data_IF_677031003326
#
_entry.id   IF_677031003326
#
_cell.length_a   1.000
_cell.length_b   1.000
_cell.length_c   1.000
_cell.angle_alpha   90.00
_cell.angle_beta   90.00
_cell.angle_gamma   90.00
#
_symmetry.space_group_name_H-M   'P 1'
#
loop_
_entity.id
_entity.type
_entity.pdbx_description
1 polymer ?
#
# COMPACT_ATOMS: atom_id res chain seq x y z
N UNK A 1 15.43 -2.28 -46.65
CA UNK A 1 14.26 -0.77 -46.84
C UNK A 1 14.27 -0.66 -45.02
N UNK A 2 13.91 0.45 -44.69
CA UNK A 2 13.52 0.67 -43.77
C UNK A 2 12.04 0.04 -42.81
N UNK A 3 12.44 -0.79 -41.73
CA UNK A 3 11.31 -1.50 -41.05
C UNK A 3 10.24 -0.25 -40.92
N UNK A 4 8.22 -0.59 -41.47
CA UNK A 4 7.73 0.39 -41.35
C UNK A 4 7.20 0.72 -39.78
N UNK A 5 7.71 -0.01 -39.08
CA UNK A 5 7.32 0.73 -37.70
C UNK A 5 8.70 0.52 -36.97
N UNK A 6 9.99 0.99 -37.49
CA UNK A 6 11.53 1.82 -37.36
C UNK A 6 11.23 2.61 -36.15
N UNK A 7 10.91 3.84 -36.69
CA UNK A 7 10.32 5.20 -35.98
C UNK A 7 9.44 4.61 -34.38
N UNK A 8 8.41 4.50 -34.34
CA UNK A 8 7.56 3.79 -33.52
C UNK A 8 8.74 3.34 -32.12
N UNK A 9 9.24 2.22 -32.78
CA UNK A 9 10.27 1.37 -32.06
C UNK A 9 11.20 2.05 -31.58
N UNK A 10 11.58 3.10 -32.02
CA UNK A 10 12.81 4.34 -31.68
C UNK A 10 12.40 4.96 -30.57
N UNK A 11 10.94 6.01 -30.65
CA UNK A 11 10.42 6.42 -29.79
C UNK A 11 10.18 6.02 -28.69
N UNK A 12 9.66 4.51 -28.31
CA UNK A 12 9.63 3.40 -27.46
C UNK A 12 10.95 3.54 -26.72
N UNK A 13 11.90 2.94 -27.07
CA UNK A 13 13.05 2.67 -26.34
C UNK A 13 13.46 3.75 -25.97
N UNK A 14 13.35 5.22 -26.49
CA UNK A 14 14.07 6.41 -26.08
C UNK A 14 13.33 6.53 -24.85
N UNK A 15 11.91 6.69 -24.81
CA UNK A 15 10.69 6.90 -23.54
C UNK A 15 11.35 5.63 -22.50
N UNK A 16 11.88 4.44 -22.71
CA UNK A 16 11.78 3.40 -21.48
C UNK A 16 13.81 2.93 -21.63
N UNK A 17 13.83 3.82 -21.35
CA UNK A 17 15.75 3.87 -21.96
C UNK A 17 16.42 3.29 -20.32
N UNK A 18 15.79 3.13 -19.27
CA UNK A 18 16.07 2.29 -17.76
C UNK A 18 15.75 1.05 -18.12
N UNK A 19 15.04 0.93 -18.87
CA UNK A 19 14.12 -0.85 -18.85
C UNK A 19 13.29 -0.71 -19.82
N UNK A 20 13.95 -0.79 -21.37
CA UNK A 20 13.53 -1.29 -22.25
C UNK A 20 13.38 -3.05 -22.06
N UNK A 21 12.09 -3.43 -23.02
CA UNK A 21 11.54 -4.33 -22.99
C UNK A 21 10.89 -4.76 -24.57
N UNK A 22 11.85 -5.78 -25.87
CA UNK A 22 11.39 -5.81 -26.81
C UNK A 22 11.26 -7.29 -26.94
N UNK A 23 10.45 -7.37 -27.63
CA UNK A 23 10.12 -8.69 -27.67
C UNK A 23 9.62 -9.62 -29.55
N UNK A 24 10.28 -10.75 -29.61
CA UNK A 24 10.05 -10.86 -31.34
C UNK A 24 8.54 -11.63 -31.03
N UNK A 25 7.40 -11.05 -31.59
CA UNK A 25 6.04 -11.99 -31.61
C UNK A 25 6.48 -13.01 -33.45
N UNK A 26 5.59 -13.96 -33.50
CA UNK A 26 4.69 -14.65 -34.54
C UNK A 26 6.51 -15.14 -35.21
N UNK A 27 7.04 -15.11 -34.95
CA UNK A 27 8.18 -15.52 -35.38
C UNK A 27 8.51 -17.37 -35.85
N UNK A 28 8.17 -17.91 -37.02
CA UNK A 28 8.14 -19.31 -37.06
C UNK A 28 8.79 -19.96 -36.39
N UNK A 29 10.30 -19.61 -36.34
CA UNK A 29 11.57 -20.76 -35.96
C UNK A 29 11.70 -19.49 -34.31
N UNK A 30 11.30 -19.72 -33.25
CA UNK A 30 11.52 -19.10 -32.13
C UNK A 30 12.86 -18.64 -31.55
N UNK A 31 13.52 -20.22 -31.95
CA UNK A 31 15.14 -20.37 -31.42
C UNK A 31 15.89 -19.45 -32.41
N UNK A 32 15.77 -19.72 -33.72
CA UNK A 32 16.36 -18.40 -34.70
C UNK A 32 16.11 -17.01 -34.57
N UNK A 33 14.90 -16.38 -33.83
CA UNK A 33 14.33 -15.19 -32.88
C UNK A 33 15.59 -15.33 -31.92
N UNK A 34 15.61 -15.96 -30.93
CA UNK A 34 16.33 -15.80 -29.78
C UNK A 34 18.12 -15.50 -29.77
N UNK A 35 18.55 -16.79 -30.86
CA UNK A 35 19.83 -16.35 -31.30
C UNK A 35 20.22 -15.10 -32.29
N UNK A 36 19.43 -14.12 -32.36
CA UNK A 36 18.85 -13.41 -33.57
C UNK A 36 19.02 -12.13 -32.28
N UNK A 37 18.52 -11.90 -31.68
CA UNK A 37 18.13 -11.13 -30.45
C UNK A 37 19.73 -11.40 -29.81
N UNK A 38 20.09 -12.54 -29.84
CA UNK A 38 21.76 -12.98 -28.82
C UNK A 38 22.59 -12.20 -29.01
N UNK A 39 22.76 -12.20 -30.50
CA UNK A 39 23.78 -12.05 -31.55
C UNK A 39 23.43 -9.71 -31.59
N UNK A 40 22.55 -9.68 -30.99
CA UNK A 40 22.18 -8.03 -30.94
C UNK A 40 22.51 -7.81 -30.02
N UNK A 41 22.00 -8.44 -28.86
CA UNK A 41 22.59 -8.37 -27.55
C UNK A 41 24.24 -7.99 -27.10
N UNK A 42 24.50 -9.03 -27.83
CA UNK A 42 26.66 -9.55 -28.11
C UNK A 42 26.67 -7.84 -28.53
N UNK A 43 26.66 -7.36 -29.88
CA UNK A 43 26.37 -6.36 -30.34
C UNK A 43 26.51 -5.13 -29.58
N UNK A 44 25.04 -5.10 -28.86
CA UNK A 44 25.04 -3.39 -28.16
C UNK A 44 25.90 -3.72 -26.73
N UNK A 45 25.82 -4.87 -26.21
CA UNK A 45 26.65 -5.00 -24.82
C UNK A 45 28.31 -3.79 -25.65
N UNK A 46 28.85 -3.86 -27.16
CA UNK A 46 29.31 -3.12 -27.20
C UNK A 46 29.75 -1.78 -27.45
N UNK A 47 28.46 -0.91 -27.19
CA UNK A 47 28.65 0.49 -27.07
C UNK A 47 28.96 0.89 -26.03
N UNK A 48 29.42 1.97 -25.91
CA UNK A 48 30.80 2.11 -24.36
C UNK A 48 29.84 3.48 -23.55
N UNK A 49 29.57 3.84 -22.71
CA UNK A 49 28.99 5.02 -22.07
C UNK A 49 29.83 6.32 -22.47
N UNK A 50 28.83 7.40 -23.05
CA UNK A 50 29.96 8.38 -23.63
C UNK A 50 30.68 9.40 -22.65
N UNK A 51 30.19 9.20 -21.21
CA UNK A 51 30.78 9.53 -20.05
C UNK A 51 32.10 8.98 -19.10
N UNK A 52 31.45 7.51 -19.37
CA UNK A 52 32.30 6.32 -18.76
C UNK A 52 32.84 5.61 -19.68
N UNK A 53 33.81 5.64 -20.45
CA UNK A 53 34.27 5.19 -21.63
C UNK A 53 34.84 3.51 -21.41
N UNK A 54 35.10 2.92 -20.24
CA UNK A 54 35.57 2.04 -19.73
C UNK A 54 34.66 0.65 -19.72
N UNK A 55 33.22 1.43 -19.43
CA UNK A 55 32.18 0.98 -19.21
C UNK A 55 30.95 0.73 -20.22
N UNK A 56 30.18 -0.47 -20.37
CA UNK A 56 28.94 -0.42 -21.35
C UNK A 56 28.37 0.24 -20.76
N UNK A 57 27.61 0.79 -22.02
CA UNK A 57 26.58 2.27 -21.76
C UNK A 57 25.22 1.35 -21.47
N UNK A 58 24.75 0.25 -21.82
CA UNK A 58 23.91 -0.69 -21.40
C UNK A 58 24.62 -1.23 -20.25
N UNK A 59 24.24 -1.05 -18.95
CA UNK A 59 24.29 -1.50 -18.00
C UNK A 59 24.33 -2.86 -17.67
N UNK A 60 23.35 -3.11 -18.16
CA UNK A 60 22.73 -4.77 -18.74
C UNK A 60 21.55 -4.71 -20.00
N UNK A 61 22.36 -5.61 -20.88
CA UNK A 61 21.45 -6.22 -21.78
C UNK A 61 21.54 -7.45 -22.11
N UNK A 62 20.42 -8.55 -22.05
CA UNK A 62 20.18 -9.71 -21.53
C UNK A 62 19.10 -10.07 -22.32
N UNK A 63 19.03 -11.72 -22.91
CA UNK A 63 17.70 -12.28 -24.33
C UNK A 63 17.02 -13.21 -23.10
N UNK A 64 16.15 -13.00 -22.61
CA UNK A 64 15.67 -14.25 -22.14
C UNK A 64 13.76 -14.66 -22.10
N UNK A 65 13.86 -15.80 -22.57
CA UNK A 65 12.53 -16.13 -22.43
C UNK A 65 11.27 -16.53 -21.74
N UNK A 66 10.93 -15.21 -22.17
CA UNK A 66 9.22 -15.31 -21.70
C UNK A 66 8.06 -15.97 -22.26
N UNK A 67 7.73 -17.21 -21.57
CA UNK A 67 6.71 -17.65 -21.85
C UNK A 67 7.09 -18.65 -23.24
N UNK A 68 7.96 -18.92 -23.91
CA UNK A 68 8.34 -19.28 -25.65
C UNK A 68 8.29 -17.74 -26.09
N UNK A 69 8.61 -16.60 -25.99
CA UNK A 69 8.64 -15.12 -26.78
C UNK A 69 9.93 -15.11 -26.24
N UNK A 70 10.64 -14.72 -27.00
CA UNK A 70 12.08 -14.35 -26.89
C UNK A 70 12.08 -12.56 -26.64
N UNK A 71 12.79 -12.54 -25.48
CA UNK A 71 12.61 -10.77 -25.33
C UNK A 71 14.17 -10.13 -24.85
N UNK A 72 14.53 -9.22 -25.31
CA UNK A 72 15.66 -8.44 -25.46
C UNK A 72 14.96 -7.46 -24.26
N UNK A 73 15.95 -7.44 -22.99
CA UNK A 73 16.14 -6.17 -22.23
C UNK A 73 17.05 -5.50 -21.91
N UNK A 74 16.96 -4.47 -21.98
CA UNK A 74 18.00 -3.17 -22.12
C UNK A 74 17.60 -2.56 -20.64
N UNK A 75 18.76 -1.98 -20.30
CA UNK A 75 18.80 -0.57 -19.30
C UNK A 75 20.36 0.13 -19.69
N UNK A 76 19.80 1.09 -20.64
CA UNK A 76 20.96 2.55 -20.99
C UNK A 76 20.80 3.87 -19.93
N UNK A 77 20.19 3.78 -19.04
CA UNK A 77 20.24 4.85 -17.91
C UNK A 77 19.07 5.94 -18.88
N UNK A 78 19.54 7.07 -18.98
CA UNK A 78 19.12 8.33 -19.23
C UNK A 78 19.84 8.43 -20.92
N UNK A 79 20.45 7.29 -21.17
CA UNK A 79 21.23 7.65 -22.59
C UNK A 79 20.65 7.56 -23.98
N UNK A 80 19.45 8.41 -23.85
CA UNK A 80 17.98 8.27 -25.06
C UNK A 80 19.06 8.41 -26.56
N UNK A 81 20.38 8.81 -26.45
CA UNK A 81 20.47 9.18 -28.21
C UNK A 81 20.83 7.95 -28.96
N UNK A 82 20.82 6.72 -28.28
CA UNK A 82 21.66 5.26 -28.98
C UNK A 82 20.25 4.92 -29.24
N UNK A 83 19.14 4.81 -28.61
CA UNK A 83 17.51 4.35 -29.22
C UNK A 83 17.77 4.04 -30.48
N UNK A 84 18.51 4.69 -31.28
CA UNK A 84 18.17 4.54 -33.15
C UNK A 84 19.29 3.96 -33.29
N UNK A 85 20.20 3.49 -32.77
CA UNK A 85 21.35 2.56 -33.44
C UNK A 85 21.30 1.26 -32.61
N UNK A 86 20.50 1.02 -30.96
CA UNK A 86 20.12 -0.18 -30.78
C UNK A 86 18.83 -1.03 -31.90
N UNK A 87 17.91 0.10 -32.32
CA UNK A 87 16.40 -0.30 -33.04
C UNK A 87 17.58 -1.16 -34.17
N UNK A 88 18.63 -0.20 -34.72
CA UNK A 88 19.17 -0.47 -35.94
C UNK A 88 19.78 -1.96 -36.07
N UNK A 89 20.33 -2.12 -34.75
CA UNK A 89 21.01 -3.29 -34.43
C UNK A 89 20.65 -4.65 -34.39
N UNK A 90 19.04 -4.63 -33.10
CA UNK A 90 18.33 -5.47 -33.43
C UNK A 90 17.78 -6.03 -34.68
N UNK A 91 17.07 -4.47 -35.93
CA UNK A 91 16.34 -4.82 -36.94
C UNK A 91 17.27 -5.58 -37.99
N UNK A 92 18.53 -5.26 -38.18
CA UNK A 92 19.75 -5.88 -38.91
C UNK A 92 20.39 -7.36 -38.29
N UNK A 93 19.93 -7.62 -37.14
CA UNK A 93 20.54 -9.24 -36.48
C UNK A 93 19.31 -10.04 -37.16
N UNK A 94 18.06 -9.37 -36.36
CA UNK A 94 16.86 -10.33 -37.10
C UNK A 94 17.23 -10.68 -38.93
N UNK A 95 17.14 -9.77 -39.38
CA UNK A 95 17.16 -9.40 -40.79
C UNK A 95 18.33 -10.73 -41.35
N UNK A 96 19.41 -10.60 -40.48
CA UNK A 96 20.55 -11.47 -41.18
C UNK A 96 20.36 -12.93 -40.30
N UNK A 97 19.28 -13.13 -39.52
CA UNK A 97 19.05 -14.56 -39.29
C UNK A 97 17.85 -15.02 -39.90
N UNK A 98 17.22 -14.41 -40.78
CA UNK A 98 15.83 -14.69 -41.55
C UNK A 98 15.04 -14.88 -40.67
N UNK A 99 15.09 -13.76 -39.76
CA UNK A 99 13.48 -13.85 -38.69
C UNK A 99 12.55 -13.17 -39.39
N UNK A 100 11.30 -14.20 -39.40
CA UNK A 100 10.37 -13.23 -39.76
C UNK A 100 9.38 -12.94 -39.35
N UNK A 101 9.51 -13.07 -37.61
CA UNK A 101 8.46 -12.38 -36.84
C UNK A 101 8.65 -10.79 -36.83
N UNK A 102 7.38 -10.22 -35.87
CA UNK A 102 7.57 -8.70 -35.53
C UNK A 102 8.46 -8.54 -34.04
N UNK A 103 9.23 -7.84 -34.25
CA UNK A 103 9.81 -7.10 -33.07
C UNK A 103 8.85 -6.04 -32.58
N UNK A 104 8.55 -5.42 -31.59
CA UNK A 104 7.59 -4.43 -30.34
C UNK A 104 7.85 -4.89 -29.24
N UNK A 105 7.63 -3.99 -28.36
CA UNK A 105 7.40 -3.82 -27.21
C UNK A 105 7.44 -5.10 -26.19
N UNK A 106 7.24 -5.35 -25.28
CA UNK A 106 6.91 -6.80 -24.65
C UNK A 106 5.52 -5.94 -24.22
N UNK A 107 4.55 -6.94 -24.48
CA UNK A 107 3.20 -6.87 -24.06
C UNK A 107 3.27 -7.53 -22.38
N UNK A 108 2.72 -6.68 -21.88
CA UNK A 108 2.12 -7.65 -20.42
C UNK A 108 1.42 -8.22 -20.88
N UNK A 109 1.42 -9.65 -19.84
CA UNK A 109 0.94 -10.92 -20.10
C UNK A 109 -1.10 -10.71 -19.83
N UNK A 110 -1.99 -11.23 -21.03
CA UNK A 110 -3.07 -10.49 -20.81
C UNK A 110 -3.77 -10.97 -19.43
N UNK A 111 -4.00 -9.65 -18.66
CA UNK A 111 -4.83 -10.18 -17.20
C UNK A 111 -6.05 -11.23 -17.37
N UNK A 112 -5.26 -12.19 -16.90
CA UNK A 112 -6.74 -13.60 -16.19
C UNK A 112 -8.23 -12.95 -16.82
N UNK A 113 -8.04 -12.21 -16.18
CA UNK A 113 -9.85 -11.12 -15.97
C UNK A 113 -9.50 -9.56 -16.87
N UNK A 114 -10.69 -9.36 -17.56
CA UNK A 114 -10.66 -8.15 -18.01
C UNK A 114 -10.06 -6.46 -16.73
N UNK A 115 -9.21 -5.94 -17.37
CA UNK A 115 -9.04 -4.73 -15.95
C UNK A 115 -10.04 -3.80 -16.32
N UNK A 116 -10.06 -3.29 -16.12
CA UNK A 116 -10.88 -1.52 -16.29
C UNK A 116 -9.66 -0.83 -16.01
N UNK A 117 -9.07 0.11 -16.39
CA UNK A 117 -7.91 0.78 -15.80
C UNK A 117 -8.75 2.59 -15.12
N UNK A 118 -10.16 2.24 -14.73
CA UNK A 118 -11.03 3.19 -13.56
C UNK A 118 -11.24 2.33 -12.72
N UNK A 119 -11.10 1.24 -12.16
CA UNK A 119 -11.44 0.44 -11.15
C UNK A 119 -10.29 1.06 -10.38
N UNK A 120 -10.53 1.33 -8.67
CA UNK A 120 -9.57 1.35 -7.91
C UNK A 120 -8.75 0.58 -7.35
N UNK A 121 -7.63 1.41 -7.44
CA UNK A 121 -6.60 0.28 -6.71
C UNK A 121 -5.82 0.37 -5.43
N UNK A 122 -5.61 -0.75 -4.81
CA UNK A 122 -5.33 -0.72 -3.79
C UNK A 122 -3.55 -0.85 -3.63
N UNK A 123 -2.82 -0.40 -2.66
CA UNK A 123 -1.38 -0.06 -3.12
C UNK A 123 -1.14 -1.51 -2.00
N UNK A 124 0.49 -2.13 -2.83
CA UNK A 124 0.80 -3.54 -2.35
C UNK A 124 -0.18 -4.93 -2.98
N UNK A 125 -1.66 -4.53 -3.47
CA UNK A 125 -2.15 -5.69 -3.62
C UNK A 125 -1.09 -6.44 -5.41
N UNK A 126 -1.38 -7.51 -5.67
CA UNK A 126 -0.41 -8.24 -6.90
C UNK A 126 -1.94 -8.65 -7.55
N UNK A 127 -2.13 -8.61 -8.83
CA UNK A 127 -3.21 -9.34 -9.53
C UNK A 127 -3.10 -10.68 -9.37
N UNK A 128 -4.49 -11.39 -9.13
CA UNK A 128 -4.84 -12.40 -9.14
C UNK A 128 -4.55 -13.21 -10.45
N UNK A 129 -3.72 -14.60 -10.45
CA UNK A 129 -3.89 -15.21 -11.93
C UNK A 129 -4.97 -16.71 -12.35
N UNK A 130 -5.79 -16.33 -10.56
CA UNK A 130 -7.11 -17.64 -11.16
C UNK A 130 -8.22 -17.09 -10.05
N UNK A 131 -9.23 -17.48 -10.47
CA UNK A 131 -10.51 -17.20 -9.60
C UNK A 131 -11.30 -18.51 -9.19
N UNK A 132 -11.79 -18.66 -8.25
CA UNK A 132 -12.60 -19.61 -7.65
C UNK A 132 -13.36 -19.83 -8.97
N UNK A 133 -14.48 -21.47 -8.68
CA UNK A 133 -15.40 -21.79 -9.55
C UNK A 133 -16.98 -20.90 -9.32
N UNK A 134 -16.76 -19.93 -8.56
CA UNK A 134 -17.87 -18.55 -8.23
C UNK A 134 -17.35 -17.58 -9.37
N UNK A 135 -16.02 -17.38 -9.48
CA UNK A 135 -15.48 -16.44 -10.16
C UNK A 135 -14.97 -15.51 -9.04
N UNK A 136 -14.89 -15.55 -7.97
CA UNK A 136 -14.45 -14.95 -6.89
C UNK A 136 -12.32 -15.00 -6.44
N UNK A 137 -11.97 -13.79 -5.79
CA UNK A 137 -10.68 -14.10 -5.34
C UNK A 137 -11.00 -15.42 -4.48
N UNK A 138 -9.78 -16.31 -3.74
CA UNK A 138 -10.19 -17.62 -3.52
C UNK A 138 -10.59 -17.35 -2.05
N UNK A 139 -10.01 -16.16 -0.96
CA UNK A 139 -10.42 -16.04 -0.03
C UNK A 139 -11.71 -15.68 0.40
N UNK A 140 -12.53 -15.09 -0.38
CA UNK A 140 -13.71 -14.67 -0.30
C UNK A 140 -14.45 -15.96 0.59
N UNK A 141 -15.31 -15.54 1.48
CA UNK A 141 -16.17 -16.81 2.12
C UNK A 141 -17.30 -17.46 1.35
N UNK A 142 -17.81 -18.85 1.87
CA UNK A 142 -18.70 -19.11 0.69
C UNK A 142 -19.53 -18.85 0.32
N UNK A 143 -20.67 -18.74 -0.25
CA UNK A 143 -21.84 -18.12 -0.43
C UNK A 143 -21.92 -16.58 -0.45
N UNK A 144 -20.48 -16.01 -0.42
CA UNK A 144 -20.48 -14.42 -0.37
C UNK A 144 -20.88 -13.96 -1.66
N UNK A 145 -22.38 -12.78 -1.76
CA UNK A 145 -23.24 -11.85 -2.86
C UNK A 145 -22.13 -11.61 -3.51
N UNK A 146 -22.93 -11.64 -4.92
CA UNK A 146 -22.07 -11.43 -6.35
C UNK A 146 -22.88 -10.42 -6.43
N UNK A 147 -22.54 -9.39 -6.99
CA UNK A 147 -23.23 -8.32 -7.25
C UNK A 147 -23.75 -8.70 -8.93
N UNK A 148 -25.40 -8.32 -8.77
CA UNK A 148 -26.15 -8.90 -10.06
C UNK A 148 -25.84 -7.75 -11.44
N UNK A 149 -25.94 -8.67 -12.85
CA UNK A 149 -25.36 -7.99 -13.60
C UNK A 149 -24.17 -6.94 -13.97
N UNK A 150 -23.30 -7.11 -13.10
CA UNK A 150 -22.48 -6.94 -12.99
C UNK A 150 -20.92 -7.16 -13.92
N UNK A 151 -19.81 -6.63 -14.20
CA UNK A 151 -18.44 -7.41 -14.66
C UNK A 151 -17.70 -7.22 -13.47
N UNK A 152 -17.06 -8.38 -13.19
CA UNK A 152 -15.67 -7.96 -12.36
C UNK A 152 -14.30 -8.22 -13.61
N UNK A 153 -14.24 -6.86 -12.98
CA UNK A 153 -13.04 -5.55 -13.43
C UNK A 153 -11.69 -5.71 -13.24
N UNK A 154 -11.51 -6.66 -12.05
CA UNK A 154 -10.46 -6.34 -11.13
C UNK A 154 -10.07 -7.27 -10.03
N UNK A 155 -9.36 -8.55 -9.89
CA UNK A 155 -8.80 -9.10 -8.78
C UNK A 155 -7.46 -8.97 -8.32
N UNK A 156 -7.92 -9.05 -7.34
CA UNK A 156 -6.11 -8.20 -6.71
C UNK A 156 -5.81 -9.38 -5.50
N UNK A 157 -4.54 -9.53 -4.83
CA UNK A 157 -4.59 -9.83 -3.57
C UNK A 157 -3.13 -9.49 -3.10
N UNK A 158 -2.93 -9.34 -1.83
CA UNK A 158 -1.86 -8.68 -1.35
C UNK A 158 -0.64 -9.83 -1.41
N UNK A 159 0.68 -8.94 -1.08
CA UNK A 159 1.74 -9.83 -1.43
C UNK A 159 1.78 -10.39 -0.63
N UNK A 160 1.83 -10.51 0.63
CA UNK A 160 1.37 -11.65 1.65
C UNK A 160 0.84 -12.86 1.77
N UNK A 161 -0.64 -12.57 0.78
CA UNK A 161 -1.92 -13.47 1.00
C UNK A 161 -3.19 -12.96 1.81
N UNK A 162 -2.59 -12.59 2.76
CA UNK A 162 -3.66 -12.06 3.58
C UNK A 162 -5.33 -11.20 3.26
N UNK A 163 -4.92 -10.34 2.09
CA UNK A 163 -6.14 -9.73 1.92
C UNK A 163 -6.01 -9.45 0.50
N UNK A 164 -7.94 -9.93 0.34
CA UNK A 164 -7.82 -9.88 -1.78
C UNK A 164 -8.96 -8.73 -1.48
N UNK A 165 -8.82 -8.61 -2.82
CA UNK A 165 -9.72 -7.66 -3.47
C UNK A 165 -10.26 -7.70 -4.88
N UNK A 166 -11.67 -7.44 -4.81
CA UNK A 166 -12.73 -8.05 -6.14
C UNK A 166 -13.53 -5.97 -5.95
N UNK A 167 -13.41 -5.62 -7.83
CA UNK A 167 -13.79 -4.67 -8.32
C UNK A 167 -15.21 -5.28 -9.27
N UNK A 168 -16.36 -4.90 -9.30
CA UNK A 168 -17.32 -5.68 -10.39
C UNK A 168 -17.64 -3.99 -10.53
N UNK A 169 -17.55 -3.81 -12.01
CA UNK A 169 -18.30 -2.53 -13.02
C UNK A 169 -19.96 -3.03 -13.52
N UNK A 170 -20.49 -1.43 -13.73
CA UNK A 170 -21.71 -2.02 -14.49
C UNK A 170 -22.09 -0.64 -15.05
N UNK A 171 -22.79 -0.71 -16.32
CA UNK A 171 -23.13 0.53 -17.21
C UNK A 171 -24.41 0.97 -17.40
N UNK A 172 -25.53 -0.10 -16.34
CA UNK A 172 -26.70 0.23 -15.87
C UNK A 172 -27.09 0.77 -15.38
N UNK A 173 -26.72 1.82 -14.50
CA UNK A 173 -27.10 2.21 -12.76
C UNK A 173 -26.29 2.09 -11.78
N UNK A 174 -26.36 2.75 -10.68
CA UNK A 174 -25.85 2.56 -9.39
C UNK A 174 -26.14 1.24 -8.62
N UNK A 175 -25.19 0.44 -7.78
CA UNK A 175 -25.88 -0.39 -7.35
C UNK A 175 -26.16 -0.71 -5.99
N UNK A 176 -27.99 -0.23 -6.39
CA UNK A 176 -29.18 -0.15 -5.57
C UNK A 176 -29.10 -1.44 -4.78
N UNK A 177 -29.49 -1.60 -3.93
CA UNK A 177 -29.81 -2.72 -3.16
C UNK A 177 -28.34 -4.04 -2.67
N UNK A 178 -27.18 -3.77 -3.06
CA UNK A 178 -26.02 -4.67 -2.85
C UNK A 178 -25.95 -4.49 -1.36
N UNK A 179 -26.24 -3.09 -0.79
CA UNK A 179 -25.90 -3.52 0.86
C UNK A 179 -26.77 -3.86 1.52
N UNK A 180 -27.76 -3.79 0.82
CA UNK A 180 -29.06 -4.46 1.62
C UNK A 180 -28.87 -6.34 1.29
N UNK A 181 -28.24 -6.66 0.22
CA UNK A 181 -28.01 -8.66 0.10
C UNK A 181 -26.57 -8.79 0.89
N UNK A 182 -25.84 -7.47 0.99
CA UNK A 182 -24.79 -8.32 2.23
C UNK A 182 -25.31 -8.00 3.62
N UNK A 183 -25.92 -7.45 3.70
CA UNK A 183 -26.60 -7.12 5.69
C UNK A 183 -27.47 -8.69 5.28
N UNK A 184 -28.35 -8.81 4.25
CA UNK A 184 -28.82 -10.46 4.13
C UNK A 184 -27.92 -11.39 3.88
N UNK A 185 -26.92 -11.31 3.74
CA UNK A 185 -26.16 -12.50 3.56
C UNK A 185 -25.14 -12.37 5.34
N UNK A 186 -25.35 -11.32 5.95
CA UNK A 186 -24.98 -11.43 7.69
C UNK A 186 -23.64 -10.64 7.91
N UNK A 187 -23.42 -9.70 6.62
CA UNK A 187 -22.33 -8.44 7.03
C UNK A 187 -22.94 -7.72 8.08
N UNK A 188 -22.39 -7.25 9.15
CA UNK A 188 -22.09 -5.93 9.83
C UNK A 188 -21.42 -4.91 9.45
N UNK A 189 -22.13 -4.00 8.91
CA UNK A 189 -21.64 -2.22 8.57
C UNK A 189 -20.85 -1.35 9.57
N UNK A 190 -19.65 -0.73 9.72
CA UNK A 190 -19.46 0.71 10.26
C UNK A 190 -19.16 1.59 9.58
N UNK A 191 -19.20 2.62 9.74
CA UNK A 191 -19.03 3.51 9.39
C UNK A 191 -17.35 3.95 9.10
N UNK A 192 -17.66 4.53 8.01
CA UNK A 192 -16.29 4.88 7.43
C UNK A 192 -15.57 6.49 7.92
N UNK A 193 -15.21 7.11 8.20
CA UNK A 193 -14.94 8.94 8.44
C UNK A 193 -15.16 9.34 6.80
N UNK A 194 -15.55 10.44 7.43
CA UNK A 194 -16.13 10.73 5.26
C UNK A 194 -14.71 11.56 5.02
N UNK A 195 -14.04 11.80 5.96
CA UNK A 195 -11.77 12.25 5.55
C UNK A 195 -11.18 11.22 4.65
N UNK A 196 -11.66 10.36 5.38
CA UNK A 196 -11.38 8.99 4.73
C UNK A 196 -11.65 8.67 3.30
N UNK A 197 -12.67 9.10 3.43
CA UNK A 197 -13.48 9.03 1.30
C UNK A 197 -13.44 10.06 0.74
N UNK A 198 -12.30 11.08 1.06
CA UNK A 198 -12.55 12.60 0.17
C UNK A 198 -10.93 12.21 -1.24
N UNK A 199 -11.92 12.45 -1.72
CA UNK A 199 -11.34 12.50 -3.20
C UNK A 199 -11.98 12.47 -4.81
N UNK A 200 -13.08 11.28 -4.39
CA UNK A 200 -14.61 11.51 -5.53
C UNK A 200 -15.85 11.79 -4.67
N UNK A 201 -16.50 12.82 -5.12
CA UNK A 201 -17.58 13.05 -4.79
C UNK A 201 -18.49 12.26 -5.10
N UNK A 202 -20.10 11.42 -4.39
CA UNK A 202 -20.34 10.53 -5.10
C UNK A 202 -19.97 9.00 -4.96
N UNK A 203 -18.98 8.93 -3.72
CA UNK A 203 -18.53 7.69 -2.95
C UNK A 203 -19.27 7.12 -1.79
N UNK A 204 -19.50 5.83 -1.68
CA UNK A 204 -20.34 5.48 -0.68
C UNK A 204 -19.10 4.24 0.16
N UNK A 205 -18.68 4.63 1.34
CA UNK A 205 -17.99 3.18 1.54
C UNK A 205 -18.30 2.70 3.32
N UNK A 206 -18.12 1.81 3.55
CA UNK A 206 -18.02 1.21 4.66
C UNK A 206 -17.26 0.32 5.33
N UNK A 207 -16.95 -0.47 6.54
CA UNK A 207 -16.38 -1.38 7.02
C UNK A 207 -17.37 -2.28 7.01
N UNK A 208 -17.34 -3.89 6.43
CA UNK A 208 -17.69 -5.10 6.90
C UNK A 208 -16.90 -5.88 7.54
N UNK A 209 -18.27 -6.47 8.58
CA UNK A 209 -18.06 -7.64 9.36
C UNK A 209 -18.73 -8.82 9.32
N UNK A 210 -18.25 -10.08 9.21
CA UNK A 210 -18.95 -10.93 9.44
C UNK A 210 -18.12 -12.64 10.44
N UNK A 211 -18.54 -13.24 11.44
CA UNK A 211 -18.03 -14.23 11.82
C UNK A 211 -15.97 -14.33 11.82
N UNK A 212 -15.66 -13.37 12.31
CA UNK A 212 -14.25 -12.97 12.48
C UNK A 212 -13.91 -12.55 11.16
N UNK A 213 -14.13 -12.51 10.24
CA UNK A 213 -13.26 -11.97 9.30
C UNK A 213 -14.57 -10.29 8.17
N UNK A 214 -13.72 -9.77 7.56
CA UNK A 214 -13.93 -8.04 7.19
C UNK A 214 -13.45 -7.90 6.31
N UNK A 215 -13.41 -6.26 6.09
CA UNK A 215 -12.74 -5.64 5.38
C UNK A 215 -13.37 -4.07 4.74
N UNK A 216 -13.57 -3.87 3.49
CA UNK A 216 -14.69 -2.77 3.31
C UNK A 216 -15.55 -2.83 1.76
N UNK A 217 -16.48 -2.41 1.79
CA UNK A 217 -17.53 -2.01 1.07
C UNK A 217 -17.28 -0.30 0.59
N UNK A 218 -17.27 -0.03 -0.72
CA UNK A 218 -17.24 0.80 -1.74
C UNK A 218 -18.30 0.77 -2.52
N UNK A 219 -19.07 1.94 -2.63
CA UNK A 219 -20.00 2.06 -4.33
C UNK A 219 -19.16 3.30 -4.75
N UNK A 220 -19.00 3.36 -5.88
CA UNK A 220 -18.43 4.57 -6.75
C UNK A 220 -18.83 4.89 -8.24
N UNK A 221 -18.82 5.83 -8.79
CA UNK A 221 -18.76 6.10 -10.12
C UNK A 221 -17.66 6.59 -10.67
N UNK A 222 -17.71 6.35 -12.20
CA UNK A 222 -15.84 6.77 -12.50
C UNK A 222 -15.80 8.30 -12.64
N UNK A 223 -14.96 8.48 -12.23
CA UNK A 223 -14.11 10.23 -12.27
C UNK A 223 -14.33 10.72 -13.68
N UNK A 224 -14.11 9.60 -14.41
CA UNK A 224 -13.79 10.30 -16.07
C UNK A 224 -15.62 10.82 -16.60
N UNK A 225 -16.40 10.65 -15.50
CA UNK A 225 -17.64 11.56 -15.64
C UNK A 225 -17.44 12.99 -16.28
N UNK A 226 -16.31 13.55 -15.66
CA UNK A 226 -16.04 15.14 -15.70
C UNK A 226 -15.84 15.45 -16.96
N UNK A 227 -15.45 14.32 -18.49
CA UNK A 227 -15.29 14.50 -20.08
C UNK A 227 -16.50 14.01 -20.39
N UNK A 228 -16.53 15.37 -21.60
CA UNK A 228 -17.82 15.17 -22.20
C UNK A 228 -17.68 13.55 -23.64
N UNK A 229 -18.87 13.34 -23.63
CA UNK A 229 -18.63 11.54 -23.81
C UNK A 229 -18.04 10.79 -23.43
N UNK A 230 -18.04 10.75 -22.28
CA UNK A 230 -17.17 9.46 -21.73
C UNK A 230 -18.24 8.49 -21.03
N UNK A 231 -18.12 7.25 -21.28
CA UNK A 231 -19.16 6.04 -20.60
C UNK A 231 -18.93 6.28 -19.44
N UNK A 232 -20.36 6.39 -18.52
CA UNK A 232 -20.43 6.59 -17.63
C UNK A 232 -20.57 4.98 -16.92
N UNK A 233 -19.86 4.68 -15.77
CA UNK A 233 -19.61 3.46 -15.52
C UNK A 233 -19.92 3.56 -13.56
N UNK A 234 -20.70 2.62 -12.98
CA UNK A 234 -20.52 2.44 -11.59
C UNK A 234 -19.35 1.26 -11.19
N UNK A 235 -19.05 1.75 -10.20
CA UNK A 235 -18.36 0.32 -9.34
C UNK A 235 -18.82 0.08 -8.24
N UNK A 236 -18.35 -1.49 -7.77
CA UNK A 236 -18.50 -2.37 -6.17
C UNK A 236 -17.05 -2.32 -5.97
N UNK A 237 -16.45 -1.73 -4.84
CA UNK A 237 -15.24 -2.59 -4.79
C UNK A 237 -15.15 -3.16 -3.17
N UNK A 238 -14.88 -4.59 -2.93
CA UNK A 238 -15.04 -5.23 -1.94
C UNK A 238 -12.79 -5.52 -1.54
N UNK A 239 -12.82 -5.34 -0.46
CA UNK A 239 -11.44 -5.62 0.25
C UNK A 239 -11.95 -6.78 0.98
N UNK A 240 -11.54 -7.78 1.29
CA UNK A 240 -11.44 -8.82 2.09
C UNK A 240 -10.22 -9.81 2.97
N UNK A 241 -10.59 -9.48 3.93
CA UNK A 241 -9.71 -9.96 4.96
C UNK A 241 -10.30 -11.59 5.96
N UNK A 242 -9.31 -12.34 5.93
CA UNK A 242 -10.01 -13.85 6.74
C UNK A 242 -9.73 -13.08 8.35
N UNK A 243 -9.68 -12.28 8.84
CA UNK A 243 -9.21 -12.14 9.91
C UNK A 243 -9.27 -10.35 10.75
N UNK A 244 -11.00 -10.31 11.01
CA UNK A 244 -11.17 -8.50 11.09
C UNK A 244 -11.80 -8.44 12.38
N UNK A 245 -11.44 -7.36 13.04
CA UNK A 245 -12.36 -6.88 14.59
C UNK A 245 -13.94 -5.92 13.96
N UNK A 246 -14.89 -6.53 14.57
CA UNK A 246 -16.11 -5.97 14.71
C UNK A 246 -16.12 -4.52 14.56
N UNK A 247 -17.05 -3.58 13.94
CA UNK A 247 -16.86 -2.32 13.83
C UNK A 247 -17.48 -1.89 15.00
N UNK A 248 -16.73 -1.29 15.90
CA UNK A 248 -16.91 -0.26 17.03
C UNK A 248 -18.43 -0.16 17.57
N UNK A 249 -18.81 0.53 15.97
CA UNK A 249 -20.13 0.62 16.38
C UNK A 249 -20.78 0.68 14.77
N UNK A 250 -21.82 -0.29 14.84
CA UNK A 250 -22.82 -1.22 13.87
C UNK A 250 -23.67 0.67 13.38
N UNK A 251 -23.40 0.52 11.95
CA UNK A 251 -24.40 1.99 11.36
C UNK A 251 -25.46 0.72 10.11
N UNK A 252 -26.37 1.40 9.96
CA UNK A 252 -27.54 1.27 8.71
C UNK A 252 -26.92 1.93 7.46
N UNK A 253 -26.24 0.91 6.88
CA UNK A 253 -25.58 1.53 5.43
C UNK A 253 -26.43 2.28 4.95
N UNK A 254 -26.27 3.52 3.75
CA UNK A 254 -27.10 3.93 3.18
C UNK A 254 -26.34 4.30 1.37
N UNK A 255 -27.41 4.05 1.01
CA UNK A 255 -26.33 3.91 -0.71
C UNK A 255 -26.58 4.81 -1.50
N UNK A 256 -27.40 5.83 -0.57
CA UNK A 256 -26.99 7.82 -1.09
C UNK A 256 -25.71 8.21 -0.90
N UNK A 257 -25.10 8.78 -2.02
CA UNK A 257 -23.37 9.46 -1.21
C UNK A 257 -24.05 10.71 -0.10
N UNK A 258 -22.88 10.74 0.32
CA UNK A 258 -22.54 11.48 1.34
C UNK A 258 -22.56 12.20 1.09
N UNK A 259 -23.55 13.94 1.15
CA UNK A 259 -23.75 14.90 0.76
C UNK A 259 -23.45 16.23 1.16
N UNK A 260 -23.20 15.53 2.88
CA UNK A 260 -22.58 16.50 3.88
C UNK A 260 -21.34 17.38 3.77
N UNK A 261 -21.24 18.55 3.81
CA UNK A 261 -19.97 19.08 4.07
C UNK A 261 -18.84 17.87 4.56
N UNK A 262 -17.60 17.97 3.63
CA UNK A 262 -16.27 17.18 4.56
C UNK A 262 -16.03 18.00 5.06
N UNK A 263 -15.86 18.12 6.64
CA UNK A 263 -15.16 18.50 7.87
C UNK A 263 -14.11 19.24 7.46
N UNK A 264 -13.84 20.25 7.78
CA UNK A 264 -11.96 20.93 7.97
C UNK A 264 -11.89 21.32 9.40
N UNK A 265 -10.52 21.40 10.05
CA UNK A 265 -9.95 21.94 11.19
C UNK A 265 -10.00 20.67 12.37
N UNK A 266 -10.84 21.37 13.42
CA UNK A 266 -10.74 20.79 14.35
C UNK A 266 -12.64 19.62 14.70
N UNK A 267 -13.05 20.15 13.79
CA UNK A 267 -14.19 18.86 13.63
C UNK A 267 -13.74 17.47 12.63
N UNK A 268 -13.05 17.71 11.74
CA UNK A 268 -12.39 16.90 10.65
C UNK A 268 -12.05 16.09 11.96
N UNK A 269 -10.84 16.48 12.61
CA UNK A 269 -10.25 16.05 13.74
C UNK A 269 -10.79 15.27 14.50
N UNK A 270 -12.04 15.26 14.78
CA UNK A 270 -12.77 14.75 15.70
C UNK A 270 -13.34 13.88 15.04
N UNK A 271 -14.15 13.78 14.05
CA UNK A 271 -14.75 12.23 13.12
C UNK A 271 -13.87 11.33 13.01
N UNK A 272 -12.71 11.98 12.81
CA UNK A 272 -11.41 10.65 12.59
C UNK A 272 -11.05 9.77 13.98
N UNK A 273 -10.91 11.05 14.92
CA UNK A 273 -10.84 10.60 16.07
C UNK A 273 -11.99 9.42 16.64
N UNK A 274 -13.36 9.82 16.26
CA UNK A 274 -14.14 9.01 16.78
C UNK A 274 -14.51 7.69 16.11
N UNK A 275 -13.68 7.57 14.95
CA UNK A 275 -13.70 6.14 14.32
C UNK A 275 -12.36 5.61 14.53
N UNK A 276 -11.09 6.16 15.04
CA UNK A 276 -10.56 5.53 15.12
C UNK A 276 -10.19 5.29 16.52
N UNK A 277 -10.60 5.24 17.58
CA UNK A 277 -10.48 5.01 18.96
C UNK A 277 -12.23 4.79 19.58
N UNK A 278 -12.08 3.47 20.48
CA UNK A 278 -13.49 3.43 21.22
C UNK A 278 -14.21 4.55 21.88
N UNK A 279 -15.02 4.51 22.12
CA UNK A 279 -16.29 5.88 22.47
C UNK A 279 -15.88 6.22 23.66
N UNK A 280 -15.65 5.48 24.98
CA UNK A 280 -14.89 5.89 26.07
C UNK A 280 -13.59 6.36 25.99
N UNK A 281 -12.60 5.94 25.01
CA UNK A 281 -11.56 6.66 24.84
C UNK A 281 -11.40 7.42 23.79
N UNK A 282 -12.32 8.33 23.57
CA UNK A 282 -12.70 9.66 22.95
C UNK A 282 -12.35 10.71 23.39
N UNK A 283 -11.11 10.73 24.00
CA UNK A 283 -10.84 12.12 24.61
C UNK A 283 -10.17 12.97 23.66
N UNK A 284 -10.61 12.44 22.36
CA UNK A 284 -10.57 13.66 21.25
C UNK A 284 -9.18 13.67 20.20
N UNK A 285 -9.18 14.27 19.06
CA UNK A 285 -8.30 14.40 18.17
C UNK A 285 -6.76 14.60 18.75
N UNK A 286 -6.48 15.39 20.18
CA UNK A 286 -5.40 15.78 20.61
C UNK A 286 -4.85 14.29 21.30
N UNK A 287 -5.54 13.07 21.39
CA UNK A 287 -4.72 12.20 21.99
C UNK A 287 -4.32 11.35 20.91
N UNK A 288 -4.88 11.15 19.58
CA UNK A 288 -4.52 11.14 18.52
C UNK A 288 -3.44 11.66 17.84
N UNK A 289 -3.41 13.40 17.48
CA UNK A 289 -2.09 13.71 17.48
C UNK A 289 -0.82 13.89 18.27
N UNK A 290 -0.76 13.78 19.85
CA UNK A 290 -0.31 13.43 20.94
C UNK A 290 0.38 12.20 20.39
N UNK A 291 -0.41 11.06 20.02
CA UNK A 291 0.36 9.97 20.09
C UNK A 291 0.92 9.35 18.58
N UNK A 292 0.85 10.31 17.44
CA UNK A 292 1.59 10.45 16.16
C UNK A 292 2.81 10.91 16.35
N UNK A 293 2.27 12.09 17.44
CA UNK A 293 3.85 13.26 17.54
C UNK A 293 4.69 12.05 18.05
N UNK A 294 4.58 11.75 19.47
CA UNK A 294 4.97 10.79 20.07
C UNK A 294 5.26 9.42 19.64
N UNK A 295 5.04 8.59 18.68
CA UNK A 295 5.53 8.02 17.88
C UNK A 295 6.47 7.93 17.07
N UNK A 296 6.52 9.31 16.58
CA UNK A 296 7.40 9.71 15.55
C UNK A 296 8.80 9.96 16.40
N UNK A 297 8.27 10.81 17.43
CA UNK A 297 9.70 11.34 18.27
C UNK A 297 10.34 10.31 18.83
N UNK A 298 9.63 8.41 18.80
CA UNK A 298 10.41 7.44 19.68
C UNK A 298 10.82 6.90 18.48
N UNK A 299 10.36 7.14 17.33
CA UNK A 299 11.00 6.41 15.83
C UNK A 299 12.22 6.86 15.90
N UNK A 300 12.52 8.71 16.03
CA UNK A 300 13.79 8.96 15.87
C UNK A 300 14.57 8.44 16.91
N UNK A 301 14.14 8.48 18.19
CA UNK A 301 15.24 8.04 19.10
C UNK A 301 15.40 5.97 18.61
N UNK A 302 14.77 5.54 18.15
CA UNK A 302 15.07 4.60 17.89
C UNK A 302 16.21 4.25 16.83
N UNK A 303 16.34 5.07 15.52
CA UNK A 303 17.32 5.29 14.69
C UNK A 303 18.43 6.26 15.41
N UNK A 304 18.26 6.85 16.74
CA UNK A 304 19.42 7.51 16.83
C UNK A 304 20.91 6.25 16.79
N UNK A 305 21.96 6.92 16.97
CA UNK A 305 23.20 5.84 16.75
C UNK A 305 23.04 5.47 18.47
N UNK A 306 23.55 4.18 18.32
CA UNK A 306 23.70 3.82 19.70
C UNK A 306 25.13 4.53 20.36
N UNK A 307 25.48 4.26 21.53
CA UNK A 307 26.37 4.87 22.27
C UNK A 307 27.37 3.55 21.93
N UNK A 308 28.13 4.30 21.59
CA UNK A 308 30.08 3.43 21.25
C UNK A 308 29.94 2.12 22.36
N UNK A 309 30.04 2.83 23.75
CA UNK A 309 30.09 1.94 24.91
C UNK A 309 29.15 0.88 25.24
N UNK A 310 27.78 1.31 24.29
CA UNK A 310 26.73 0.63 24.59
C UNK A 310 26.73 -1.09 24.01
N UNK A 311 27.60 -2.27 24.46
CA UNK A 311 27.49 -3.65 24.07
C UNK A 311 26.42 -4.57 24.23
N UNK A 312 25.30 -4.26 24.42
CA UNK A 312 23.53 -5.07 24.58
C UNK A 312 23.26 -5.20 22.91
N UNK A 313 22.64 -6.20 23.50
CA UNK A 313 22.25 -6.47 21.79
C UNK A 313 20.92 -5.45 21.43
N UNK A 314 20.58 -4.97 20.32
CA UNK A 314 19.67 -4.17 19.90
C UNK A 314 18.32 -4.41 20.45
N UNK A 315 17.57 -5.37 20.90
CA UNK A 315 16.44 -4.84 21.03
C UNK A 315 16.28 -4.69 22.34
N UNK A 316 17.55 -4.71 23.45
CA UNK A 316 17.64 -4.70 24.71
C UNK A 316 17.79 -3.12 24.95
N UNK A 317 18.88 -2.19 23.84
CA UNK A 317 18.78 -1.31 23.91
C UNK A 317 17.66 -0.52 23.43
N UNK A 318 17.00 -0.72 22.13
CA UNK A 318 15.36 -0.20 22.13
C UNK A 318 14.37 -0.45 23.16
N UNK A 319 14.71 -1.67 23.89
CA UNK A 319 13.68 -1.17 25.21
C UNK A 319 14.30 -0.33 25.95
N UNK A 320 15.84 -0.18 26.71
CA UNK A 320 16.08 0.58 27.50
C UNK A 320 15.67 2.31 27.22
N UNK A 321 15.72 2.11 25.63
CA UNK A 321 15.39 3.78 25.06
C UNK A 321 13.84 4.24 25.56
N UNK A 322 12.69 2.81 25.31
CA UNK A 322 11.79 2.87 25.65
C UNK A 322 10.90 3.29 27.04
N UNK A 323 11.58 2.34 27.90
CA UNK A 323 11.68 2.01 29.37
C UNK A 323 11.76 3.46 30.08
N UNK A 324 13.09 4.31 29.61
CA UNK A 324 13.53 5.64 29.85
C UNK A 324 12.38 7.22 29.83
N UNK A 325 11.68 6.58 28.30
CA UNK A 325 10.27 7.15 28.05
C UNK A 325 9.09 7.12 29.23
N UNK A 326 9.01 6.09 29.07
CA UNK A 326 7.38 5.34 29.46
C UNK A 326 6.99 4.22 30.83
N UNK A 327 8.45 4.37 31.65
CA UNK A 327 8.52 3.86 32.93
C UNK A 327 8.27 4.57 33.58
N UNK A 328 7.21 6.44 33.74
CA UNK A 328 6.54 6.88 34.07
C UNK A 328 5.19 6.68 34.17
N UNK A 329 4.67 5.98 33.38
CA UNK A 329 3.32 5.56 33.07
C UNK A 329 3.30 3.78 33.82
N UNK A 330 2.41 3.76 35.02
CA UNK A 330 1.88 2.66 35.61
C UNK A 330 1.65 1.58 34.47
N UNK A 331 1.50 0.22 34.51
CA UNK A 331 0.83 -1.12 34.05
C UNK A 331 -0.77 -0.62 33.40
N UNK A 332 -1.28 -0.01 33.77
CA UNK A 332 -2.89 0.20 33.02
C UNK A 332 -3.09 1.10 32.25
N UNK A 333 -1.82 2.07 32.48
CA UNK A 333 -1.90 3.43 31.38
C UNK A 333 -0.99 2.85 30.17
N UNK A 334 -0.03 2.17 30.64
CA UNK A 334 1.05 1.61 29.43
C UNK A 334 0.08 0.50 28.33
N UNK A 335 -0.91 -0.49 29.08
CA UNK A 335 -1.86 -0.92 28.49
C UNK A 335 -2.57 -0.45 27.84
N UNK A 336 -3.57 0.98 28.44
CA UNK A 336 -4.33 1.58 27.31
C UNK A 336 -3.94 2.22 25.98
N UNK A 337 -2.96 2.84 26.73
CA UNK A 337 -2.04 3.27 25.72
C UNK A 337 -2.02 2.26 24.37
N UNK A 338 -0.95 1.23 24.83
CA UNK A 338 -1.15 -0.04 23.61
C UNK A 338 -2.53 -0.72 22.73
N UNK A 339 -3.56 -0.62 23.67
CA UNK A 339 -4.91 -0.99 23.14
C UNK A 339 -5.49 0.26 22.22
N UNK A 340 -5.38 1.23 22.94
CA UNK A 340 -5.42 2.87 21.67
C UNK A 340 -4.91 2.28 20.63
N UNK A 341 -3.67 2.10 20.33
CA UNK A 341 -2.59 2.63 19.29
C UNK A 341 -3.48 1.17 18.48
N UNK A 342 -3.53 -0.05 18.59
CA UNK A 342 -3.75 -1.17 18.16
C UNK A 342 -4.99 -0.94 17.30
N UNK A 343 -6.29 -0.63 18.53
CA UNK A 343 -7.21 -0.10 17.85
C UNK A 343 -7.48 0.64 16.71
N UNK A 344 -6.62 1.79 16.90
CA UNK A 344 -6.45 2.89 15.37
C UNK A 344 -5.96 1.85 14.32
N UNK A 345 -5.08 1.10 14.68
CA UNK A 345 -4.21 0.36 13.55
C UNK A 345 -5.57 -0.71 12.95
N UNK A 346 -5.89 -1.47 13.75
CA UNK A 346 -7.24 -2.00 13.44
C UNK A 346 -8.19 -1.39 12.18
N UNK A 347 -8.60 -0.70 13.07
CA UNK A 347 -10.03 0.86 12.23
C UNK A 347 -9.24 1.04 10.71
N UNK A 348 -7.77 1.43 10.18
CA UNK A 348 -7.09 1.47 9.30
C UNK A 348 -6.60 0.45 8.67
N UNK A 349 -6.93 -0.49 9.39
CA UNK A 349 -6.32 -2.12 8.26
C UNK A 349 -7.53 -2.64 7.36
N UNK A 350 -8.67 -2.51 8.47
CA UNK A 350 -10.01 -2.48 7.97
C UNK A 350 -10.89 -1.70 6.70
N UNK A 351 -9.76 -0.08 6.79
CA UNK A 351 -10.36 0.56 5.53
C UNK A 351 -9.61 0.35 4.32
N UNK A 352 -8.85 -0.49 4.03
CA UNK A 352 -8.04 -1.04 2.79
C UNK A 352 -6.70 -0.35 2.36
N UNK A 353 -6.43 0.84 3.71
CA UNK A 353 -5.15 1.23 3.11
C UNK A 353 -3.55 1.00 3.11
N UNK A 354 -3.33 0.04 3.60
CA UNK A 354 -2.19 -0.85 3.48
C UNK A 354 -1.99 -2.21 3.98
N UNK A 355 -0.92 -3.06 3.45
CA UNK A 355 -0.93 -4.21 4.40
C UNK A 355 -0.58 -3.66 6.00
N UNK A 356 -0.82 -5.04 6.82
CA UNK A 356 -0.81 -5.23 8.04
C UNK A 356 0.69 -4.79 7.93
N UNK A 357 1.29 -4.23 9.37
CA UNK A 357 2.93 -4.18 9.36
C UNK A 357 3.05 -5.27 9.74
N UNK A 358 4.68 -5.73 9.18
CA UNK A 358 5.13 -6.88 9.71
C UNK A 358 5.59 -6.59 11.47
N UNK A 359 4.99 -8.15 12.27
CA UNK A 359 4.73 -8.15 13.22
C UNK A 359 3.67 -7.90 13.99
N UNK A 360 2.73 -7.23 13.65
CA UNK A 360 1.87 -6.70 14.55
C UNK A 360 0.59 -7.67 14.51
N UNK A 361 0.54 -9.21 14.39
CA UNK A 361 -0.30 -10.06 14.92
C UNK A 361 -0.89 -9.44 16.31
N UNK A 362 -2.43 -9.36 15.96
CA UNK A 362 -3.41 -8.88 16.98
C UNK A 362 -3.81 -9.83 18.12
N UNK A 363 -3.58 -10.15 19.27
CA UNK A 363 -4.85 -11.05 19.46
C UNK A 363 -5.46 -10.12 21.07
N UNK A 364 -6.24 -10.51 21.20
CA UNK A 364 -7.04 -9.56 22.72
C UNK A 364 -6.53 -10.91 23.74
N UNK A 365 -6.22 -10.11 24.94
CA UNK A 365 -6.00 -10.84 26.25
C UNK A 365 -7.59 -10.78 27.37
N UNK A 366 -7.33 -11.71 28.13
CA UNK A 366 -8.56 -11.94 29.13
C UNK A 366 -9.58 -10.87 29.41
N UNK A 367 -9.20 -9.60 29.24
CA UNK A 367 -9.74 -8.29 29.63
C UNK A 367 -10.61 -7.59 28.16
N UNK A 368 -9.96 -8.26 27.03
CA UNK A 368 -10.50 -7.98 25.76
C UNK A 368 -9.24 -6.73 25.09
N UNK A 369 -8.38 -6.34 25.90
CA UNK A 369 -7.38 -5.00 25.39
C UNK A 369 -6.19 -6.23 24.74
N UNK A 370 -5.87 -5.38 23.55
CA UNK A 370 -5.40 -6.16 22.30
C UNK A 370 -3.68 -5.70 22.41
N UNK A 371 -2.91 -7.23 22.60
CA UNK A 371 -1.38 -6.95 22.27
C UNK A 371 -0.62 -7.80 21.08
N UNK A 372 0.02 -7.66 20.32
CA UNK A 372 0.89 -7.99 19.41
C UNK A 372 1.88 -9.21 19.71
N UNK A 373 1.48 -10.12 19.40
CA UNK A 373 1.81 -11.71 20.18
C UNK A 373 3.26 -11.81 19.24
N UNK A 374 3.62 -11.28 17.67
CA UNK A 374 5.15 -11.48 17.20
C UNK A 374 6.27 -10.96 18.24
N UNK A 375 5.58 -9.68 18.45
CA UNK A 375 6.61 -8.73 19.07
C UNK A 375 6.74 -9.59 20.72
N UNK A 376 6.08 -10.33 21.45
CA UNK A 376 6.58 -11.01 22.74
C UNK A 376 7.41 -11.99 22.17
N UNK A 377 6.81 -12.52 21.40
CA UNK A 377 7.81 -13.90 20.98
C UNK A 377 9.13 -13.31 20.41
N UNK A 378 9.50 -12.74 19.59
CA UNK A 378 10.46 -11.93 19.04
C UNK A 378 11.83 -11.52 20.38
N UNK A 379 11.28 -10.94 21.48
CA UNK A 379 12.01 -10.47 22.31
C UNK A 379 12.19 -11.13 23.78
N UNK A 380 11.43 -11.88 23.84
CA UNK A 380 11.14 -13.12 24.80
C UNK A 380 12.61 -13.04 25.75
N UNK A 381 13.64 -13.63 25.16
CA UNK A 381 15.23 -14.16 25.48
C UNK A 381 16.05 -12.52 25.84
N UNK A 382 15.85 -11.78 25.41
CA UNK A 382 16.41 -10.80 25.33
C UNK A 382 15.81 -8.99 26.19
N UNK A 383 15.03 -9.16 26.82
CA UNK A 383 14.41 -8.00 26.93
C UNK A 383 13.54 -8.74 28.81
N UNK A 384 14.05 -7.92 29.60
CA UNK A 384 13.80 -7.83 31.08
C UNK A 384 12.47 -8.00 30.88
N UNK A 385 11.67 -9.17 32.11
CA UNK A 385 10.53 -9.16 32.22
C UNK A 385 9.53 -7.73 32.81
N UNK A 386 10.21 -6.91 33.66
CA UNK A 386 9.70 -6.01 34.09
C UNK A 386 9.83 -4.68 32.84
N UNK A 387 10.70 -4.70 31.73
CA UNK A 387 10.84 -3.93 30.68
C UNK A 387 9.82 -4.22 29.65
N UNK A 388 8.95 -5.33 29.48
CA UNK A 388 8.33 -5.62 28.45
C UNK A 388 7.62 -5.00 27.97
N UNK A 389 6.09 -4.87 29.26
CA UNK A 389 5.26 -3.64 28.75
C UNK A 389 5.85 -2.42 28.28
N UNK A 390 7.02 -1.82 28.46
CA UNK A 390 7.55 -0.57 28.26
C UNK A 390 7.43 -1.07 26.51
N UNK A 391 8.20 -1.83 26.32
CA UNK A 391 9.10 -2.23 25.42
C UNK A 391 7.60 -2.59 24.32
N UNK A 392 6.97 -3.18 24.49
CA UNK A 392 5.59 -3.82 23.71
C UNK A 392 4.95 -2.40 23.20
N UNK A 393 4.66 -1.89 24.27
CA UNK A 393 3.71 -0.30 24.27
C UNK A 393 4.89 0.85 23.31
N UNK A 394 6.05 1.30 23.34
CA UNK A 394 6.86 2.07 22.47
C UNK A 394 7.02 0.87 20.73
N UNK A 395 7.26 0.04 20.97
CA UNK A 395 6.87 -0.62 19.46
C UNK A 395 6.14 -0.89 18.89
N UNK A 396 4.63 -0.86 19.41
CA UNK A 396 3.33 -1.02 18.63
C UNK A 396 3.23 0.56 18.37
N UNK A 397 3.67 1.85 18.97
CA UNK A 397 3.34 3.17 18.90
C UNK A 397 4.38 3.47 17.49
N UNK A 398 5.75 3.01 17.55
CA UNK A 398 6.49 3.23 16.41
C UNK A 398 5.77 2.46 15.34
N UNK A 399 5.84 1.31 15.33
CA UNK A 399 5.19 0.31 13.77
C UNK A 399 3.81 0.93 13.65
N UNK A 400 3.14 2.00 14.63
CA UNK A 400 1.58 2.50 14.05
C UNK A 400 1.66 3.88 13.18
N UNK A 401 3.15 4.84 13.82
CA UNK A 401 3.09 6.10 13.18
C UNK A 401 2.55 6.50 11.86
N UNK A 402 3.16 5.43 10.78
CA UNK A 402 3.40 6.13 9.49
C UNK A 402 1.47 5.78 8.98
N UNK A 403 0.93 5.02 9.68
CA UNK A 403 -0.41 4.81 8.73
C UNK A 403 -1.14 6.16 9.46
N UNK A 404 -0.94 6.17 10.86
CA UNK A 404 -1.76 7.44 11.76
C UNK A 404 -1.58 8.62 11.42
N UNK A 405 0.13 8.96 10.78
CA UNK A 405 0.33 9.76 9.83
C UNK A 405 -0.33 10.45 9.30
N UNK A 406 -0.80 9.23 7.98
CA UNK A 406 -1.08 9.18 6.98
C UNK A 406 -2.37 9.72 6.51
N UNK A 407 -3.40 9.00 7.68
CA UNK A 407 -4.54 9.17 8.07
C UNK A 407 -4.83 10.52 8.32
N UNK A 408 -3.53 11.35 9.14
CA UNK A 408 -4.26 12.92 9.27
C UNK A 408 -3.77 13.81 8.41
N UNK A 409 -2.69 13.41 7.32
CA UNK A 409 -2.34 14.29 5.93
C UNK A 409 -3.75 14.79 5.43
N UNK A 410 -4.66 13.68 5.20
CA UNK A 410 -5.99 14.03 4.72
C UNK A 410 -6.99 15.27 5.55
N UNK A 411 -6.88 15.45 6.69
CA UNK A 411 -7.41 16.81 7.17
C UNK A 411 -7.08 18.22 6.74
N UNK A 412 -7.65 18.91 5.50
CA UNK A 412 -7.25 20.24 5.28
C UNK A 412 -7.44 21.31 6.36
N UNK A 413 -6.57 21.94 6.72
CA UNK A 413 -6.14 22.84 7.89
C UNK A 413 -6.43 22.35 9.11
N UNK A 414 -5.55 20.55 9.15
CA UNK A 414 -5.51 20.64 10.07
C UNK A 414 -4.89 21.73 11.82
N UNK A 415 -5.94 21.23 12.61
CA UNK A 415 -5.67 22.76 13.96
C UNK A 415 -3.94 22.76 14.00
N UNK A 416 -3.75 23.58 14.50
CA UNK A 416 -2.88 24.14 14.73
C UNK A 416 -1.94 22.95 15.49
N UNK A 417 -0.75 22.03 15.82
CA UNK A 417 -0.22 21.36 16.80
C UNK A 417 -0.42 22.11 17.70
N UNK A 418 -0.90 21.05 19.22
CA UNK A 418 -0.46 21.95 20.39
C UNK A 418 0.86 21.96 20.46
N UNK A 419 1.15 22.98 20.97
CA UNK A 419 2.26 23.78 21.39
C UNK A 419 3.07 22.36 22.37
N UNK A 420 4.26 22.55 21.82
CA UNK A 420 5.14 20.98 21.85
C UNK A 420 5.57 21.58 23.64
N UNK A 421 5.81 22.29 24.38
CA UNK A 421 5.78 23.04 25.65
C UNK A 421 4.73 22.12 26.42
N UNK A 422 3.41 21.94 26.07
CA UNK A 422 2.14 20.97 26.34
C UNK A 422 2.64 19.29 26.69
N UNK A 423 3.76 19.00 25.83
CA UNK A 423 4.52 17.53 25.64
C UNK A 423 5.71 17.21 25.88
N UNK A 424 6.12 18.45 26.18
CA UNK A 424 7.11 18.44 26.64
C UNK A 424 7.69 17.75 28.31
N UNK A 425 7.11 17.20 28.77
CA UNK A 425 6.86 16.33 29.90
C UNK A 425 7.04 15.06 29.73
N UNK A 426 6.82 14.24 28.40
CA UNK A 426 7.27 13.29 28.14
C UNK A 426 8.81 13.05 27.30
N UNK A 427 9.53 14.51 27.47
CA UNK A 427 10.57 14.49 27.00
C UNK A 427 11.46 14.39 27.77
N UNK A 428 10.83 14.98 29.21
CA UNK A 428 11.70 15.75 30.12
C UNK A 428 13.11 15.40 30.59
N UNK A 429 12.84 13.92 30.68
CA UNK A 429 14.39 12.80 31.04
C UNK A 429 15.19 12.65 29.95
N UNK A 430 14.77 12.89 28.69
CA UNK A 430 16.26 12.64 27.41
C UNK A 430 17.11 13.46 27.54
N UNK A 431 18.32 12.76 27.31
CA UNK A 431 19.57 13.47 27.55
C UNK A 431 19.30 14.43 26.03
N UNK A 432 20.01 15.71 26.03
CA UNK A 432 20.39 16.43 25.31
C UNK A 432 20.20 16.22 23.77
N UNK A 433 21.15 15.12 23.54
CA UNK A 433 21.20 14.57 22.21
C UNK A 433 20.02 14.15 21.68
N UNK A 434 19.18 13.25 22.26
CA UNK A 434 18.08 12.56 22.22
C UNK A 434 16.87 13.46 22.20
N UNK A 435 16.83 14.52 22.83
CA UNK A 435 15.60 15.55 23.04
C UNK A 435 15.82 16.32 21.96
N UNK A 436 16.92 16.59 21.02
CA UNK A 436 17.33 17.11 19.66
C UNK A 436 16.64 16.45 18.79
N UNK A 437 16.90 15.24 18.46
CA UNK A 437 16.74 14.37 17.77
C UNK A 437 14.84 14.11 17.84
N UNK A 438 14.73 13.74 18.66
CA UNK A 438 12.94 13.84 19.09
C UNK A 438 11.93 15.12 18.45
N UNK A 439 12.78 16.42 18.79
CA UNK A 439 12.45 17.62 18.85
C UNK A 439 12.52 17.87 16.94
N UNK A 440 13.85 17.40 16.25
CA UNK A 440 13.64 17.79 14.62
C UNK A 440 12.90 17.19 14.16
N UNK A 441 12.96 15.36 14.62
CA UNK A 441 12.00 15.04 13.90
C UNK A 441 10.29 15.05 14.46
N UNK A 442 10.54 15.94 15.03
CA UNK A 442 8.91 16.79 15.47
C UNK A 442 8.47 17.69 14.21
N UNK A 443 9.45 18.46 14.14
CA UNK A 443 9.29 19.47 13.22
C UNK A 443 9.39 19.26 11.69
N UNK A 444 9.92 17.65 11.12
CA UNK A 444 10.00 17.69 9.79
C UNK A 444 8.63 17.26 9.05
N UNK A 445 7.88 16.98 10.31
CA UNK A 445 5.93 16.54 9.73
C UNK A 445 5.70 17.48 9.00
N UNK A 446 5.50 18.51 9.30
CA UNK A 446 4.94 20.00 9.63
C UNK A 446 5.28 20.99 8.00
N UNK A 447 6.81 20.50 7.63
CA UNK A 447 7.41 21.71 6.46
C UNK A 447 6.87 20.66 4.99
N UNK A 448 6.36 19.35 4.87
CA UNK A 448 6.33 18.46 4.20
C UNK A 448 4.62 18.23 3.98
#
# INVERSE_FOLDING_TARGET
>A
MPHPDEPALVAYVAEHSSATALAVYDATDPAAAFAALQAAAAEISQIRHPDEPDTALPNWCAVLDDDGVPVLHLDMKDEIRYAALVVRIVLDQLAGGGVDGRLAPKREPESPFPRDPRAARYEGMDPLTELDRRGLPPGFPAGFPLPEQATLVLAERSRNGAVEHAAWRRSTGPFTGYLDQLRAYGCTFGAVPRLLTVGDPGNVQYTLWRDGAGGTVTLYQSSAARLPRSPLYWYVSIIWQPQAEPPAAAVEPDEAPDTRPVPTGPAAARELAEFLVPPQLVLGYETVMAVATAARAMDGLVKAPPDPADRRPEPAVIASRFTSLLDRLDHDQLSTVRHVCLAMVANLLANGRRPRPNGLTLVADEDGYLYAADLREGVQDAVDLEHLPAFETGAVLVQSAPMITEALSGIRSAPAPPPTDRYAWLFASLAPQHLAAARDACWQILDE
#
